data_IF_269591162650
#
_entry.id   IF_269591162650
#
_cell.length_a   1.000
_cell.length_b   1.000
_cell.length_c   1.000
_cell.angle_alpha   90.00
_cell.angle_beta   90.00
_cell.angle_gamma   90.00
#
_symmetry.space_group_name_H-M   'P 1'
#
loop_
_entity.id
_entity.type
_entity.pdbx_description
1 polymer ?
#
# COMPACT_ATOMS: atom_id res chain seq x y z
N UNK A 1 22.18 -6.44 -0.41
CA UNK A 1 21.93 -8.15 0.01
C UNK A 1 20.37 -7.75 -0.51
N UNK A 2 20.08 -7.16 -1.91
CA UNK A 2 18.48 -7.88 -2.15
C UNK A 2 17.94 -8.75 -2.31
N UNK A 3 16.68 -8.84 -1.16
CA UNK A 3 16.50 -10.55 -1.30
C UNK A 3 15.23 -9.73 -2.42
N UNK A 4 14.87 -10.05 -3.37
CA UNK A 4 13.79 -9.61 -4.78
C UNK A 4 12.94 -10.03 -4.02
N UNK A 5 11.83 -9.57 -3.36
CA UNK A 5 10.60 -9.91 -2.89
C UNK A 5 9.48 -9.95 -3.98
N UNK A 6 9.06 -11.14 -3.75
CA UNK A 6 7.79 -11.57 -4.66
C UNK A 6 8.52 -12.32 -5.80
N UNK A 7 8.44 -12.66 -6.64
CA UNK A 7 8.29 -12.86 -8.12
C UNK A 7 7.29 -12.89 -8.95
N UNK A 8 6.22 -12.41 -8.30
CA UNK A 8 4.61 -12.28 -8.67
C UNK A 8 4.41 -11.36 -9.64
N UNK A 9 4.64 -11.62 -11.25
CA UNK A 9 4.34 -10.84 -12.17
C UNK A 9 3.32 -9.77 -11.79
N UNK A 10 2.08 -10.31 -11.35
CA UNK A 10 1.07 -9.15 -11.28
C UNK A 10 1.22 -7.96 -10.06
N UNK A 11 2.41 -8.46 -8.65
CA UNK A 11 2.88 -7.55 -7.77
C UNK A 11 3.63 -6.37 -8.71
N UNK A 12 4.39 -7.05 -9.31
CA UNK A 12 5.61 -6.25 -10.30
C UNK A 12 4.84 -4.97 -11.17
N UNK A 13 3.67 -5.50 -11.71
CA UNK A 13 2.47 -4.76 -12.44
C UNK A 13 1.98 -3.56 -11.43
N UNK A 14 1.93 -4.10 -10.31
CA UNK A 14 0.89 -3.07 -9.53
C UNK A 14 1.65 -2.34 -9.14
N UNK A 15 3.10 -2.46 -8.28
CA UNK A 15 4.21 -1.39 -8.22
C UNK A 15 4.60 -0.89 -9.39
N UNK A 16 4.65 -1.33 -10.88
CA UNK A 16 5.01 -0.53 -12.02
C UNK A 16 3.62 0.87 -12.54
N UNK A 17 2.85 0.18 -12.07
CA UNK A 17 1.73 1.24 -12.45
C UNK A 17 1.50 1.82 -11.82
N UNK A 18 1.54 1.68 -10.23
CA UNK A 18 1.37 2.51 -9.17
C UNK A 18 2.13 3.93 -9.27
N UNK A 19 3.53 3.26 -9.40
CA UNK A 19 4.52 4.19 -9.98
C UNK A 19 4.67 5.24 -10.84
N UNK A 20 3.83 4.77 -11.96
CA UNK A 20 3.53 5.55 -13.44
C UNK A 20 2.84 6.67 -12.82
N UNK A 21 1.49 6.05 -12.03
CA UNK A 21 0.24 7.40 -11.70
C UNK A 21 0.54 8.31 -10.17
N UNK A 22 1.40 8.06 -9.77
CA UNK A 22 2.09 8.20 -8.51
C UNK A 22 2.95 9.65 -9.36
N UNK A 23 2.97 9.37 -10.19
CA UNK A 23 3.73 10.98 -10.76
C UNK A 23 2.55 12.02 -10.99
N UNK A 24 1.27 11.61 -11.62
CA UNK A 24 0.23 12.57 -11.86
C UNK A 24 -1.14 12.50 -10.82
N UNK A 25 -1.14 11.99 -10.23
CA UNK A 25 -1.95 11.75 -8.78
C UNK A 25 -1.13 11.73 -7.63
N UNK A 26 -1.02 12.62 -6.74
CA UNK A 26 -0.45 12.83 -5.78
C UNK A 26 -0.69 12.21 -4.49
N UNK A 27 -1.97 12.10 -4.32
CA UNK A 27 -3.31 11.88 -3.06
C UNK A 27 -3.16 10.08 -3.31
N UNK A 28 -2.50 9.91 -2.04
CA UNK A 28 -2.34 8.02 -2.71
C UNK A 28 -2.07 7.32 -1.11
N UNK A 29 -2.99 6.30 -0.90
CA UNK A 29 -2.74 5.19 0.40
C UNK A 29 -2.43 4.08 -0.01
N UNK A 30 -1.86 3.14 0.80
CA UNK A 30 -1.54 1.62 0.56
C UNK A 30 -2.40 0.99 1.48
N UNK A 31 -3.10 -0.05 1.08
CA UNK A 31 -3.66 -1.05 1.73
C UNK A 31 -3.02 -2.29 1.51
N UNK A 32 -3.07 -3.27 2.64
CA UNK A 32 -2.41 -3.84 2.87
C UNK A 32 -3.45 -5.19 3.64
N UNK A 33 -3.74 -6.22 2.82
CA UNK A 33 -3.98 -6.96 3.44
C UNK A 33 -3.61 -8.55 3.51
N UNK A 34 -3.85 -9.39 4.54
CA UNK A 34 -3.06 -10.40 4.85
C UNK A 34 -4.07 -11.14 5.84
N UNK A 35 -3.87 -12.55 5.80
CA UNK A 35 -4.67 -13.89 6.82
C UNK A 35 -4.18 -13.39 8.06
N UNK A 36 -4.95 -13.83 9.01
CA UNK A 36 -5.37 -13.20 10.71
C UNK A 36 -3.58 -13.70 11.19
N UNK A 37 -3.24 -14.70 10.78
CA UNK A 37 -2.13 -15.37 11.74
C UNK A 37 -1.05 -14.34 11.12
N UNK A 38 -0.83 -13.83 10.16
CA UNK A 38 0.90 -12.99 10.07
C UNK A 38 0.70 -11.93 10.71
N UNK A 39 2.15 -12.43 11.35
CA UNK A 39 2.75 -11.56 12.85
C UNK A 39 3.08 -10.14 11.96
N UNK A 40 3.51 -10.58 11.20
CA UNK A 40 4.33 -8.32 10.51
C UNK A 40 3.75 -7.81 9.80
N UNK A 41 3.42 -6.82 10.55
CA UNK A 41 2.63 -5.40 9.84
C UNK A 41 3.15 -4.17 9.48
N UNK A 42 3.02 -3.64 8.10
CA UNK A 42 2.47 -4.13 6.92
C UNK A 42 3.41 -5.50 6.69
N UNK A 43 2.92 -6.36 5.31
CA UNK A 43 3.34 -7.39 4.58
C UNK A 43 4.54 -6.40 3.86
N UNK A 44 5.67 -7.48 3.51
CA UNK A 44 6.84 -7.23 2.69
C UNK A 44 6.33 -6.33 1.55
N UNK A 45 5.90 -6.52 0.60
CA UNK A 45 4.84 -6.12 -0.58
C UNK A 45 4.47 -5.10 -0.51
N UNK A 46 3.94 -4.42 0.83
CA UNK A 46 2.82 -3.25 0.90
C UNK A 46 4.07 -1.96 1.41
N UNK A 47 5.46 -2.96 2.42
CA UNK A 47 6.22 -1.74 2.81
C UNK A 47 6.91 -1.39 1.78
N UNK A 48 7.80 -2.44 0.59
CA UNK A 48 8.09 -2.12 -0.45
C UNK A 48 7.62 -1.22 -1.42
N UNK A 49 6.53 -1.42 -2.18
CA UNK A 49 5.67 -0.76 -2.50
C UNK A 49 5.30 0.89 -1.63
N UNK A 50 5.51 1.34 -0.29
CA UNK A 50 5.43 2.36 -0.12
C UNK A 50 6.41 2.86 -0.14
N UNK A 51 7.48 2.05 0.22
CA UNK A 51 8.91 3.08 -0.05
C UNK A 51 9.25 3.45 -1.23
N UNK A 52 9.21 2.78 -2.40
CA UNK A 52 9.04 2.89 -3.12
C UNK A 52 8.56 4.23 -4.08
N UNK A 53 7.25 4.40 -3.51
CA UNK A 53 6.23 5.25 -3.83
C UNK A 53 6.75 6.46 -3.26
N UNK A 54 7.14 6.28 -1.98
CA UNK A 54 8.33 7.83 -0.97
C UNK A 54 9.22 8.42 -2.35
N UNK A 55 9.97 7.34 -2.44
CA UNK A 55 10.90 8.61 -3.43
C UNK A 55 10.46 8.92 -4.55
N UNK A 56 9.47 8.80 -5.19
CA UNK A 56 8.36 9.28 -6.01
C UNK A 56 8.08 10.96 -5.53
N UNK A 57 7.56 10.66 -4.03
CA UNK A 57 7.40 12.17 -3.52
C UNK A 57 6.64 11.36 -2.57
N UNK A 58 5.98 12.10 -0.86
CA UNK A 58 4.97 12.14 -0.10
C UNK A 58 3.69 12.20 -0.71
N UNK A 59 2.87 11.20 0.33
CA UNK A 59 1.33 12.15 -0.83
C UNK A 59 0.91 12.47 -0.20
N UNK A 60 0.27 13.34 -1.02
CA UNK A 60 -0.50 14.59 -0.27
C UNK A 60 -1.43 14.52 0.17
N UNK A 61 -1.82 15.21 1.79
CA UNK A 61 -2.35 14.89 2.83
C UNK A 61 -3.50 16.30 2.30
N UNK A 62 -5.04 16.19 2.71
CA UNK A 62 -5.64 17.26 2.47
C UNK A 62 -5.70 17.81 3.99
N UNK A 63 -5.26 16.99 5.15
CA UNK A 63 -4.89 17.85 6.26
C UNK A 63 -3.59 16.71 7.09
N UNK A 64 -2.86 17.70 7.80
CA UNK A 64 -1.79 16.61 8.60
C UNK A 64 -2.12 16.11 9.62
N UNK A 65 -1.86 14.62 9.94
CA UNK A 65 -2.09 13.52 10.57
C UNK A 65 -2.65 13.85 12.53
N UNK A 66 -2.39 15.06 12.55
CA UNK A 66 -2.15 15.28 14.08
C UNK A 66 -3.77 16.09 14.64
N UNK A 67 -4.04 16.38 13.42
CA UNK A 67 -5.19 17.28 13.18
C UNK A 67 -6.66 15.98 12.80
N UNK A 68 -5.97 14.82 12.73
CA UNK A 68 -7.29 13.80 13.02
C UNK A 68 -7.94 13.97 14.01
N UNK A 69 -9.77 14.10 14.22
CA UNK A 69 -10.48 13.83 15.65
C UNK A 69 -10.76 12.49 15.23
N UNK A 70 -10.68 12.43 16.55
CA UNK A 70 -10.66 10.81 16.85
C UNK A 70 -9.43 9.99 17.59
N UNK A 71 -9.40 9.02 17.72
CA UNK A 71 -8.28 8.09 17.17
C UNK A 71 -6.66 7.91 16.29
N UNK A 72 -5.70 9.05 16.89
CA UNK A 72 -5.19 9.34 15.32
C UNK A 72 -4.17 7.51 14.72
N UNK A 73 -3.91 6.47 15.63
CA UNK A 73 -3.73 5.77 15.43
C UNK A 73 -4.97 4.54 14.36
N UNK A 74 -5.67 4.89 14.84
CA UNK A 74 -7.11 4.16 13.40
C UNK A 74 -6.40 4.96 12.27
N UNK A 75 -5.99 6.39 11.85
CA UNK A 75 -6.07 6.51 10.43
C UNK A 75 -5.09 6.09 9.67
N UNK A 76 -3.75 5.42 10.12
CA UNK A 76 -2.56 4.79 9.26
C UNK A 76 -1.79 4.88 9.83
N UNK A 77 -0.55 3.77 9.43
CA UNK A 77 0.87 3.94 9.77
C UNK A 77 1.72 5.11 8.43
N UNK A 78 2.70 6.04 8.60
CA UNK A 78 3.13 6.42 7.58
C UNK A 78 4.76 5.09 7.63
N UNK A 79 5.16 5.03 6.16
CA UNK A 79 6.32 4.57 5.18
C UNK A 79 6.82 5.54 4.25
N UNK A 80 8.05 5.83 4.24
CA UNK A 80 8.34 6.57 3.03
C UNK A 80 7.84 8.13 2.74
N UNK A 81 6.51 8.29 4.10
CA UNK A 81 6.15 9.29 3.31
C UNK A 81 5.01 9.04 2.82
N UNK A 82 4.61 7.51 2.22
CA UNK A 82 3.62 7.06 2.01
C UNK A 82 2.42 6.24 3.15
N UNK A 83 1.72 6.59 3.07
CA UNK A 83 0.41 6.21 3.93
C UNK A 83 -0.09 4.67 4.00
N UNK A 84 0.01 3.86 4.83
CA UNK A 84 -0.05 2.50 4.80
C UNK A 84 -0.77 1.91 5.84
N UNK A 85 -2.02 1.35 5.72
CA UNK A 85 -3.36 0.72 6.01
C UNK A 85 -2.98 -0.96 6.07
N UNK A 86 -3.39 -1.25 7.55
CA UNK A 86 -3.19 -3.07 7.12
C UNK A 86 -4.27 -3.87 8.46
N UNK A 87 -5.03 -4.75 7.03
CA UNK A 87 -5.61 -5.57 7.78
C UNK A 87 -5.45 -6.97 7.55
N UNK A 88 -5.82 -7.66 9.04
CA UNK A 88 -5.60 -8.75 9.18
C UNK A 88 -6.98 -9.61 9.49
N UNK A 89 -6.95 -10.67 8.45
CA UNK A 89 -8.48 -10.82 8.91
C UNK A 89 -8.24 -12.34 7.84
N UNK A 90 -9.70 -13.36 8.57
CA UNK A 90 -9.45 -14.79 7.71
C UNK A 90 -9.71 -14.69 6.33
N UNK A 91 -9.64 -15.13 5.32
CA UNK A 91 -10.01 -15.48 3.98
C UNK A 91 -8.99 -14.49 3.10
N UNK A 92 -7.96 -13.67 3.77
CA UNK A 92 -7.22 -12.86 2.85
C UNK A 92 -5.56 -13.86 2.95
N UNK A 93 -5.29 -14.29 1.68
CA UNK A 93 -3.79 -14.63 1.99
C UNK A 93 -2.80 -13.89 1.65
N UNK A 94 -2.90 -12.88 0.65
CA UNK A 94 -1.69 -11.46 0.90
C UNK A 94 -2.21 -10.67 -0.39
N UNK A 95 -2.96 -9.49 0.16
CA UNK A 95 -3.28 -8.21 -1.56
C UNK A 95 -2.83 -7.39 -0.87
N UNK A 96 -2.17 -6.47 -1.76
CA UNK A 96 -1.57 -5.13 -1.81
C UNK A 96 -2.28 -4.62 -2.70
N UNK A 97 -2.64 -2.95 -2.67
CA UNK A 97 -3.78 -2.52 -2.92
C UNK A 97 -3.48 -0.85 -3.16
N UNK A 98 -2.91 0.17 -4.07
CA UNK A 98 -3.04 1.20 -3.96
C UNK A 98 -3.74 2.16 -4.60
N UNK A 99 -4.49 2.82 -3.66
CA UNK A 99 -5.71 3.97 -3.71
C UNK A 99 -5.23 5.14 -4.37
N UNK A 100 -5.29 5.95 -5.35
CA UNK A 100 -5.36 7.52 -5.92
C UNK A 100 -6.68 8.30 -5.41
N UNK A 101 -6.78 9.22 -4.85
CA UNK A 101 -8.05 10.05 -5.10
C UNK A 101 -7.41 11.59 -6.05
N UNK A 102 -8.56 11.49 -6.83
CA UNK A 102 -8.30 13.26 -7.70
C UNK A 102 -9.46 13.48 -7.77
N UNK A 103 -9.97 14.71 -7.07
CA UNK A 103 -11.40 15.64 -7.21
C UNK A 103 -12.28 14.73 -7.01
N UNK A 104 -12.47 14.07 -8.71
CA UNK A 104 -13.94 13.43 -8.65
C UNK A 104 -13.79 11.85 -9.19
N UNK A 105 -12.03 11.67 -9.53
CA UNK A 105 -11.90 10.49 -9.98
C UNK A 105 -11.00 9.65 -8.59
N UNK A 106 -11.33 8.61 -9.25
CA UNK A 106 -10.37 7.75 -7.95
C UNK A 106 -9.44 6.49 -9.13
N UNK A 107 -8.46 5.84 -9.27
CA UNK A 107 -8.01 4.95 -9.39
C UNK A 107 -7.67 3.93 -8.35
N UNK A 108 -7.52 2.68 -8.50
CA UNK A 108 -7.03 1.59 -7.80
C UNK A 108 -6.32 0.78 -8.56
N UNK A 109 -4.95 0.02 -7.75
CA UNK A 109 -4.30 -1.01 -8.79
C UNK A 109 -4.03 -1.62 -8.03
N UNK A 110 -4.70 -3.34 -8.16
CA UNK A 110 -4.71 -3.99 -6.89
C UNK A 110 -4.07 -5.42 -7.32
N UNK A 111 -3.24 -6.25 -6.77
CA UNK A 111 -3.19 -7.47 -6.81
C UNK A 111 -3.52 -8.57 -5.72
N UNK A 112 -4.13 -9.25 -5.69
CA UNK A 112 -4.26 -10.58 -4.53
C UNK A 112 -3.56 -11.38 -5.12
N UNK A 113 -3.01 -12.26 -4.09
CA UNK A 113 -2.06 -13.30 -4.06
C UNK A 113 -3.23 -14.23 -4.50
N UNK A 114 -2.56 -15.47 -5.25
CA UNK A 114 -3.35 -16.73 -5.31
C UNK A 114 -3.64 -17.68 -4.13
N UNK A 115 -3.80 -19.01 -4.09
CA UNK A 115 -3.87 -19.80 -2.89
C UNK A 115 -2.72 -19.71 -1.65
N UNK A 116 -1.50 -19.05 -2.17
CA UNK A 116 -0.05 -19.08 -1.35
C UNK A 116 0.55 -17.77 -1.62
N UNK A 117 1.26 -17.71 -0.32
CA UNK A 117 2.09 -16.48 -0.80
C UNK A 117 3.22 -16.24 -1.66
N UNK A 118 3.31 -17.92 -2.20
CA UNK A 118 4.66 -18.33 -3.21
C UNK A 118 3.61 -18.09 -4.52
N UNK A 119 4.97 -17.62 -5.31
CA UNK A 119 4.52 -17.41 -7.01
C UNK A 119 4.25 -18.57 -7.29
#
# INVERSE_FOLDING_TARGET
MTVAGNFSLTATLLKRFALVAAKYLPSREVMDYSNAGKLNTPSGTARELAEALGEVGPSELAFPIDQTHGNPDARRATIGGTPVHSLRLPGYVLTAEELFGFSHDRLTIRHDAGKSAAP
#
